data_IF_564549142915
#
_entry.id   IF_564549142915
#
_cell.length_a   1.000
_cell.length_b   1.000
_cell.length_c   1.000
_cell.angle_alpha   90.00
_cell.angle_beta   90.00
_cell.angle_gamma   90.00
#
_symmetry.space_group_name_H-M   'P 1'
#
loop_
_entity.id
_entity.type
_entity.pdbx_description
1 polymer ?
#
# COMPACT_ATOMS: atom_id res chain seq x y z
N UNK A 1 -25.05 12.49 22.95
CA UNK A 1 -24.42 11.69 21.48
C UNK A 1 -22.73 11.85 21.53
N UNK A 2 -22.66 13.45 21.11
CA UNK A 2 -21.34 13.60 21.13
C UNK A 2 -20.35 13.76 22.08
N UNK A 3 -21.25 13.81 23.16
CA UNK A 3 -20.16 13.79 24.56
C UNK A 3 -19.99 12.59 25.33
N UNK A 4 -21.21 11.83 25.33
CA UNK A 4 -20.86 10.29 26.07
C UNK A 4 -20.64 8.93 25.11
N UNK A 5 -21.23 8.91 23.55
CA UNK A 5 -21.13 7.89 23.13
C UNK A 5 -19.71 8.14 22.38
N UNK A 6 -19.00 9.87 21.79
CA UNK A 6 -17.98 9.44 20.97
C UNK A 6 -16.85 9.21 21.60
N UNK A 7 -16.76 9.35 23.34
CA UNK A 7 -15.29 9.40 23.80
C UNK A 7 -14.93 7.83 23.78
N UNK A 8 -16.25 7.00 23.98
CA UNK A 8 -16.01 5.30 24.14
C UNK A 8 -15.84 5.22 22.97
N UNK A 9 -17.04 5.40 21.91
CA UNK A 9 -16.05 4.53 20.63
C UNK A 9 -14.87 5.10 19.68
N UNK A 10 -14.40 6.24 20.54
CA UNK A 10 -12.66 6.71 19.87
C UNK A 10 -12.22 5.19 19.48
N UNK A 11 -11.57 4.32 19.98
CA UNK A 11 -10.93 3.44 20.19
C UNK A 11 -11.24 2.58 19.12
N UNK A 12 -12.47 2.04 19.07
CA UNK A 12 -13.55 1.42 18.27
C UNK A 12 -12.91 1.98 16.56
N UNK A 13 -13.44 3.93 16.18
CA UNK A 13 -13.24 4.76 15.01
C UNK A 13 -12.25 4.36 14.39
N UNK A 14 -11.23 4.01 15.59
CA UNK A 14 -9.73 4.55 15.21
C UNK A 14 -9.28 3.22 14.62
N UNK A 15 -9.79 1.91 15.03
CA UNK A 15 -9.59 0.30 14.64
C UNK A 15 -10.02 0.29 13.12
N UNK A 16 -11.26 1.04 12.89
CA UNK A 16 -12.04 0.66 11.69
C UNK A 16 -11.31 2.19 10.70
N UNK A 17 -11.15 3.11 11.20
CA UNK A 17 -10.33 4.31 10.48
C UNK A 17 -9.24 3.68 9.41
N UNK A 18 -8.30 2.54 10.63
CA UNK A 18 -7.20 2.11 10.50
C UNK A 18 -7.09 1.73 9.29
N UNK A 19 -8.21 -0.11 10.11
CA UNK A 19 -8.12 -1.08 8.48
C UNK A 19 -8.92 -0.69 7.05
N UNK A 20 -9.68 0.59 7.29
CA UNK A 20 -10.66 0.92 5.86
C UNK A 20 -9.43 1.70 5.31
N UNK A 21 -8.51 2.98 6.03
CA UNK A 21 -7.17 3.21 5.28
C UNK A 21 -6.40 2.43 5.18
N UNK A 22 -5.63 1.53 5.37
CA UNK A 22 -5.45 -0.18 4.95
C UNK A 22 -5.87 -0.41 3.67
N UNK A 23 -6.64 -0.79 3.74
CA UNK A 23 -7.85 -1.59 2.69
C UNK A 23 -7.08 -0.70 1.45
N UNK A 24 -7.91 0.96 1.59
CA UNK A 24 -7.97 1.68 0.84
C UNK A 24 -6.58 1.95 -0.03
N UNK A 25 -5.41 2.06 0.84
CA UNK A 25 -4.15 1.84 0.37
C UNK A 25 -3.70 0.98 -0.15
N UNK A 26 -3.79 -0.14 0.01
CA UNK A 26 -3.28 -1.43 -0.65
C UNK A 26 -4.71 -1.83 -1.45
N UNK A 27 -5.47 -0.84 -2.12
CA UNK A 27 -6.18 -1.10 -3.62
C UNK A 27 -5.50 -0.96 -4.53
N UNK A 28 -5.43 -2.21 -5.29
CA UNK A 28 -4.74 -1.48 -6.56
C UNK A 28 -5.92 -2.19 -7.52
N UNK A 29 -6.39 -3.11 -7.03
CA UNK A 29 -7.40 -3.86 -8.15
C UNK A 29 -8.59 -3.14 -8.78
N UNK A 30 -9.45 -2.51 -7.75
CA UNK A 30 -10.07 -1.65 -8.24
C UNK A 30 -10.07 -0.67 -8.43
N UNK A 31 -9.14 0.22 -8.38
CA UNK A 31 -7.83 1.06 -9.11
C UNK A 31 -7.90 0.53 -10.52
N UNK A 32 -6.82 -0.22 -11.10
CA UNK A 32 -7.01 -1.18 -12.38
C UNK A 32 -7.67 -1.31 -13.03
N UNK A 33 -8.89 -1.65 -12.29
CA UNK A 33 -10.31 -2.10 -13.09
C UNK A 33 -11.22 -1.17 -13.75
N UNK A 34 -11.32 -0.36 -12.55
CA UNK A 34 -12.50 1.31 -13.16
C UNK A 34 -11.93 2.48 -13.37
N UNK A 35 -10.67 2.37 -13.18
CA UNK A 35 -9.69 4.29 -13.53
C UNK A 35 -9.20 3.43 -15.02
N UNK A 36 -9.55 4.73 -15.65
CA UNK A 36 -9.40 4.53 -17.38
C UNK A 36 -8.22 5.58 -17.09
N UNK A 37 -8.38 7.01 -16.38
CA UNK A 37 -7.36 7.80 -16.26
C UNK A 37 -5.99 7.74 -15.88
N UNK A 38 -4.33 7.30 -16.33
CA UNK A 38 -3.37 7.33 -15.83
C UNK A 38 -3.18 8.00 -14.12
N UNK A 39 -3.99 9.49 -14.77
CA UNK A 39 -3.55 10.52 -13.38
C UNK A 39 -4.14 10.13 -12.32
N UNK A 40 -5.14 9.49 -12.29
CA UNK A 40 -5.89 8.81 -10.83
C UNK A 40 -6.01 7.58 -10.24
N UNK A 41 -5.03 6.49 -10.93
CA UNK A 41 -4.32 5.69 -10.52
C UNK A 41 -3.70 5.75 -8.94
N UNK A 42 -3.91 4.69 -8.19
CA UNK A 42 -3.61 4.47 -6.67
C UNK A 42 -1.90 4.53 -7.25
N UNK A 43 -1.03 4.96 -5.62
CA UNK A 43 -0.15 4.62 -6.03
C UNK A 43 0.49 2.87 -6.17
N UNK A 44 -0.34 1.84 -5.49
CA UNK A 44 -0.22 0.81 -5.52
C UNK A 44 -0.34 -0.06 -6.98
N UNK A 45 -1.39 1.22 -7.60
CA UNK A 45 -1.84 0.47 -9.06
C UNK A 45 -0.50 0.83 -10.50
N UNK A 46 -0.04 1.96 -9.78
CA UNK A 46 1.00 2.49 -11.02
C UNK A 46 2.16 1.50 -10.31
N UNK A 47 2.70 1.07 -9.07
CA UNK A 47 3.45 0.19 -8.71
C UNK A 47 3.36 -0.95 -9.55
N UNK A 48 2.23 -1.86 -9.48
CA UNK A 48 1.55 -3.40 -9.76
C UNK A 48 2.06 -3.51 -11.60
N UNK A 49 1.56 -1.77 -11.91
CA UNK A 49 1.41 -1.99 -13.59
C UNK A 49 2.69 -1.60 -14.05
N UNK A 50 3.49 -0.75 -13.21
CA UNK A 50 5.75 -1.19 -13.62
C UNK A 50 6.13 -2.56 -13.04
N UNK A 51 5.40 -3.14 -12.21
CA UNK A 51 6.16 -4.81 -11.69
C UNK A 51 5.74 -5.74 -13.17
N UNK A 52 4.29 -5.36 -13.28
CA UNK A 52 3.82 -6.26 -14.54
C UNK A 52 4.64 -6.05 -15.87
N UNK A 53 4.66 -4.70 -16.37
CA UNK A 53 5.49 -4.35 -17.09
C UNK A 53 6.97 -4.66 -17.39
N UNK A 54 7.61 -4.57 -16.42
CA UNK A 54 8.80 -5.48 -15.85
C UNK A 54 9.31 -6.84 -16.48
N UNK A 55 8.05 -7.69 -15.61
CA UNK A 55 8.05 -9.25 -16.06
C UNK A 55 7.33 -9.37 -17.35
N UNK A 56 6.32 -8.63 -18.07
CA UNK A 56 6.17 -8.88 -19.12
C UNK A 56 7.32 -8.66 -20.39
N UNK A 57 8.52 -7.36 -19.93
CA UNK A 57 9.68 -7.32 -21.02
C UNK A 57 11.04 -8.33 -20.38
N UNK A 58 10.49 -9.01 -19.35
CA UNK A 58 11.69 -9.88 -19.21
C UNK A 58 11.18 -11.20 -19.67
N UNK A 59 9.83 -11.72 -19.58
CA UNK A 59 9.68 -12.90 -20.37
C UNK A 59 9.30 -12.85 -21.46
N UNK A 60 9.26 -11.36 -22.91
CA UNK A 60 9.54 -11.27 -23.92
C UNK A 60 10.99 -10.95 -24.36
N UNK A 61 11.76 -11.04 -23.85
CA UNK A 61 12.88 -10.34 -23.84
C UNK A 61 13.64 -11.21 -24.90
N UNK A 62 13.58 -12.41 -25.66
CA UNK A 62 13.51 -12.84 -27.34
C UNK A 62 12.60 -12.77 -28.30
N UNK A 63 11.51 -11.76 -28.07
CA UNK A 63 11.24 -11.53 -29.24
C UNK A 63 10.77 -9.81 -29.24
N UNK A 64 12.00 -9.38 -28.47
CA UNK A 64 12.15 -8.34 -28.82
C UNK A 64 13.38 -7.66 -29.46
N UNK A 65 13.13 -6.57 -30.27
CA UNK A 65 14.72 -6.31 -31.18
C UNK A 65 15.90 -6.12 -30.52
N UNK A 66 17.37 -6.45 -31.01
CA UNK A 66 18.51 -6.84 -29.73
C UNK A 66 18.71 -5.43 -28.66
N UNK A 67 18.41 -4.28 -29.20
CA UNK A 67 18.69 -2.64 -28.52
C UNK A 67 17.27 -3.08 -27.42
N UNK A 68 15.97 -3.53 -27.50
CA UNK A 68 15.17 -3.43 -26.57
C UNK A 68 15.79 -4.78 -25.58
N UNK A 69 16.63 -5.72 -26.39
CA UNK A 69 16.22 -7.21 -25.33
C UNK A 69 17.69 -6.82 -24.31
N UNK A 70 18.58 -6.01 -24.82
CA UNK A 70 19.67 -5.39 -24.42
C UNK A 70 19.09 -4.73 -23.22
N UNK A 71 18.16 -3.71 -23.48
CA UNK A 71 18.30 -2.83 -21.84
C UNK A 71 16.86 -3.80 -21.03
N UNK A 72 16.31 -4.46 -21.41
CA UNK A 72 15.16 -5.21 -20.77
C UNK A 72 16.57 -6.81 -19.42
N UNK A 73 17.30 -7.01 -20.43
CA UNK A 73 18.60 -7.74 -19.36
C UNK A 73 19.13 -7.27 -18.29
N UNK A 74 19.63 -5.64 -18.74
CA UNK A 74 20.41 -4.74 -18.40
C UNK A 74 19.55 -4.53 -16.98
N UNK A 75 17.67 -4.66 -17.35
CA UNK A 75 16.78 -3.58 -16.05
C UNK A 75 17.05 -4.65 -14.69
N UNK A 76 17.38 -3.69 -13.59
CA UNK A 76 17.59 -4.11 -12.56
C UNK A 76 16.51 -4.51 -11.77
N UNK A 77 15.17 -5.68 -11.89
CA UNK A 77 14.39 -6.27 -11.31
C UNK A 77 14.20 -5.99 -9.87
N UNK A 78 15.01 -6.59 -9.27
CA UNK A 78 14.99 -6.86 -8.01
C UNK A 78 15.62 -5.46 -7.41
N UNK A 79 16.14 -4.74 -7.44
CA UNK A 79 16.33 -3.48 -6.72
C UNK A 79 14.87 -2.47 -6.85
N UNK A 80 14.31 -2.48 -8.26
CA UNK A 80 13.45 -1.93 -8.51
C UNK A 80 11.67 -2.23 -7.35
N UNK A 81 12.06 -3.71 -7.32
CA UNK A 81 10.58 -4.79 -6.42
C UNK A 81 11.23 -4.18 -5.14
N UNK A 82 12.23 -4.04 -4.76
CA UNK A 82 12.80 -3.53 -3.25
C UNK A 82 12.69 -2.31 -3.27
N UNK A 83 12.49 -1.21 -4.11
CA UNK A 83 12.43 0.58 -3.67
C UNK A 83 10.84 0.40 -4.13
N UNK A 84 9.99 -0.10 -4.96
CA UNK A 84 8.50 -0.34 -4.49
C UNK A 84 8.41 -0.81 -3.18
N UNK A 85 8.61 -1.76 -2.95
CA UNK A 85 8.25 -2.55 -1.67
C UNK A 85 8.89 -1.28 -0.44
N UNK A 86 10.01 -0.73 -0.24
CA UNK A 86 10.02 0.67 0.30
C UNK A 86 9.04 1.87 0.14
N UNK A 87 8.95 2.36 -0.94
CA UNK A 87 8.03 3.27 -1.35
C UNK A 87 6.32 2.77 -0.67
N UNK A 88 6.21 1.69 -0.46
CA UNK A 88 4.57 1.47 -0.13
C UNK A 88 4.86 1.46 1.69
N UNK A 89 6.01 0.81 2.30
CA UNK A 89 6.51 0.64 3.56
C UNK A 89 6.68 2.07 4.12
N UNK A 90 6.97 3.44 3.40
CA UNK A 90 7.37 4.23 4.12
C UNK A 90 6.22 5.00 4.58
N UNK A 91 5.01 5.27 3.89
CA UNK A 91 3.76 6.00 4.56
C UNK A 91 3.16 5.27 5.46
N UNK A 92 3.11 4.22 5.36
CA UNK A 92 2.59 3.03 6.26
C UNK A 92 3.18 3.39 7.81
N UNK A 93 4.66 3.29 8.00
CA UNK A 93 5.13 3.29 9.00
C UNK A 93 5.18 4.78 9.44
N UNK A 94 5.16 6.04 9.14
CA UNK A 94 4.45 6.85 9.14
C UNK A 94 3.29 7.11 9.84
N UNK A 95 2.48 6.43 9.16
CA UNK A 95 1.23 6.49 9.83
C UNK A 95 1.44 5.84 11.26
N UNK A 96 1.98 4.44 11.30
CA UNK A 96 2.13 4.22 12.84
C UNK A 96 2.20 4.49 14.24
N UNK A 97 2.94 5.63 14.05
CA UNK A 97 2.92 6.31 15.59
C UNK A 97 2.18 7.03 15.96
N UNK A 98 1.40 7.75 14.51
CA UNK A 98 -0.27 7.91 15.03
C UNK A 98 -0.91 7.11 15.74
N UNK A 99 -1.24 6.05 15.12
CA UNK A 99 -2.25 4.95 15.39
C UNK A 99 -1.46 3.91 16.59
N UNK A 100 -0.56 4.17 17.24
CA UNK A 100 0.43 3.52 18.54
C UNK A 100 -0.45 4.09 19.70
N UNK A 101 -0.28 5.36 19.95
CA UNK A 101 -0.94 5.62 20.43
C UNK A 101 -2.49 5.33 21.33
N UNK A 102 -3.57 5.09 20.19
CA UNK A 102 -4.39 4.23 20.31
C UNK A 102 -4.83 3.28 20.54
N UNK A 103 -3.58 2.46 20.31
CA UNK A 103 -3.64 0.99 20.25
C UNK A 103 -2.82 0.99 21.84
N UNK A 104 -1.85 1.29 22.09
CA UNK A 104 -1.61 0.95 23.35
C UNK A 104 -2.71 1.67 24.51
N UNK A 105 -3.23 2.73 24.46
CA UNK A 105 -4.37 3.26 25.46
C UNK A 105 -5.47 1.85 24.98
N UNK A 106 -5.78 1.34 23.85
CA UNK A 106 -6.70 0.72 24.29
C UNK A 106 -6.77 -1.13 25.02
N UNK A 107 -5.39 -1.38 24.12
CA UNK A 107 -4.77 -2.61 25.19
C UNK A 107 -4.34 -2.52 26.17
N UNK A 108 -4.64 -1.63 27.42
CA UNK A 108 -4.17 -1.17 28.47
C UNK A 108 -5.80 -1.34 29.35
N UNK A 109 -6.62 -0.79 28.69
CA UNK A 109 -7.77 -0.67 29.67
C UNK A 109 -8.30 -2.26 28.83
N UNK A 110 -8.02 -3.16 28.29
CA UNK A 110 -8.39 -4.24 27.51
C UNK A 110 -7.53 -4.91 29.35
N UNK A 111 -6.26 -5.34 29.51
CA UNK A 111 -5.55 -5.81 30.26
C UNK A 111 -5.54 -5.63 31.67
N UNK A 112 -6.69 -4.30 32.25
CA UNK A 112 -6.63 -4.10 33.54
C UNK A 112 -8.04 -4.14 34.33
N UNK A 113 -8.59 -5.19 33.32
CA UNK A 113 -9.74 -6.08 33.52
C UNK A 113 -9.95 -7.86 34.33
N UNK A 114 -8.55 -8.04 34.70
CA UNK A 114 -8.25 -9.17 35.63
C UNK A 114 -7.70 -8.13 36.90
#
# INVERSE_FOLDING_TARGET
YFQMVLPISKPLLATIGLLLTFGYWNDWWLSLMYIDNKKLYSLQAVLMSVERNIEFLANNADSLSVSAAEYAMKMPKEPMRMAMAVVIVIPIACAYPFFQKYFVTGLTVGSVKE
#
